data_IF_772784008434
#
_entry.id   IF_772784008434
#
_cell.length_a   1.000
_cell.length_b   1.000
_cell.length_c   1.000
_cell.angle_alpha   90.00
_cell.angle_beta   90.00
_cell.angle_gamma   90.00
#
_symmetry.space_group_name_H-M   'P 1'
#
loop_
_entity.id
_entity.type
_entity.pdbx_description
1 polymer ?
#
# COMPACT_ATOMS: atom_id res chain seq x y z
N UNK A 1 7.14 5.95 -4.58
CA UNK A 1 6.51 4.58 -3.63
C UNK A 1 6.88 3.22 -4.73
N UNK A 2 6.84 2.25 -3.62
CA UNK A 2 7.26 0.51 -3.86
C UNK A 2 6.80 0.01 -2.75
N UNK A 3 5.52 -1.05 -3.75
CA UNK A 3 4.79 -2.48 -3.11
C UNK A 3 5.88 -3.71 -3.15
N UNK A 4 6.10 -4.05 -2.45
CA UNK A 4 7.38 -5.64 -2.32
C UNK A 4 6.78 -7.11 -2.13
N UNK A 5 6.45 -7.68 -2.34
CA UNK A 5 5.94 -9.09 -2.12
C UNK A 5 6.77 -10.20 -1.69
N UNK A 6 7.42 -10.71 -0.75
CA UNK A 6 8.34 -11.78 -0.07
C UNK A 6 7.66 -12.97 0.32
N UNK A 7 8.31 -13.69 -0.01
CA UNK A 7 8.05 -15.54 0.52
C UNK A 7 9.26 -16.17 0.47
N UNK A 8 9.17 -16.77 1.40
CA UNK A 8 9.95 -18.09 1.87
C UNK A 8 11.48 -16.69 1.14
N UNK A 9 12.23 -15.66 1.73
CA UNK A 9 13.09 -14.47 1.87
C UNK A 9 13.10 -13.94 -0.23
N UNK A 10 12.74 -14.32 -1.04
CA UNK A 10 12.79 -14.03 -2.58
C UNK A 10 11.32 -13.04 -2.63
N UNK A 11 11.69 -12.48 -3.25
CA UNK A 11 11.19 -11.16 -3.95
C UNK A 11 10.64 -11.65 -4.83
N UNK A 12 8.88 -11.97 -5.14
CA UNK A 12 8.18 -12.16 -6.19
C UNK A 12 7.38 -11.35 -6.56
N UNK A 13 7.10 -10.07 -6.41
CA UNK A 13 6.21 -9.19 -6.87
C UNK A 13 6.84 -7.81 -6.65
N UNK A 14 7.38 -7.02 -7.45
CA UNK A 14 8.04 -5.63 -7.19
C UNK A 14 7.05 -4.85 -8.02
N UNK A 15 5.53 -4.42 -7.40
CA UNK A 15 5.55 -2.92 -8.05
C UNK A 15 5.91 -0.98 -7.71
N UNK A 16 5.93 -0.80 -8.78
CA UNK A 16 6.43 0.43 -8.65
C UNK A 16 5.34 1.29 -8.93
N UNK A 17 5.24 2.52 -7.85
CA UNK A 17 4.35 3.40 -7.77
C UNK A 17 5.37 4.82 -8.17
N UNK A 18 5.27 5.19 -9.48
CA UNK A 18 5.89 6.51 -9.92
C UNK A 18 4.81 7.49 -9.39
N UNK A 19 3.53 7.47 -9.83
CA UNK A 19 2.02 8.53 -9.25
C UNK A 19 1.11 7.55 -8.47
N UNK A 20 1.21 7.52 -7.13
CA UNK A 20 0.39 6.18 -6.59
C UNK A 20 -1.49 7.21 -6.25
N UNK A 21 -1.50 8.26 -7.22
CA UNK A 21 -3.01 8.75 -7.23
C UNK A 21 -3.36 8.80 -8.64
N UNK A 22 -2.38 8.22 -9.33
CA UNK A 22 -2.97 7.94 -10.79
C UNK A 22 -3.38 6.64 -11.16
N UNK A 23 -3.14 5.69 -10.18
CA UNK A 23 -3.28 4.38 -9.85
C UNK A 23 -4.91 4.08 -9.76
N UNK A 24 -5.86 3.78 -10.50
CA UNK A 24 -7.37 3.58 -10.30
C UNK A 24 -7.27 2.98 -8.97
N UNK A 25 -7.14 1.89 -8.55
CA UNK A 25 -7.04 1.76 -6.97
C UNK A 25 -6.70 2.57 -5.85
N UNK A 26 -5.46 2.73 -5.66
CA UNK A 26 -4.53 3.85 -5.02
C UNK A 26 -5.03 4.89 -4.55
N UNK A 27 -5.52 6.07 -5.66
CA UNK A 27 -6.05 7.31 -5.84
C UNK A 27 -7.59 7.04 -4.35
N UNK A 28 -8.56 6.20 -4.37
CA UNK A 28 -10.13 6.03 -3.13
C UNK A 28 -9.00 5.75 -2.18
N UNK A 29 -8.15 4.58 -2.31
CA UNK A 29 -7.58 4.40 -0.65
C UNK A 29 -6.83 5.60 -0.21
N UNK A 30 -6.08 6.30 -0.84
CA UNK A 30 -5.15 7.13 -0.42
C UNK A 30 -6.47 8.87 -0.40
N UNK A 31 -7.31 8.63 -0.97
CA UNK A 31 -8.52 10.12 -0.52
C UNK A 31 -9.49 9.19 1.06
N UNK A 32 -9.12 7.62 0.87
CA UNK A 32 -10.24 7.57 1.98
C UNK A 32 -9.42 7.53 3.15
N UNK A 33 -7.94 7.74 3.61
CA UNK A 33 -7.18 7.30 4.37
C UNK A 33 -6.59 8.44 4.61
N UNK A 34 -6.07 9.56 4.12
CA UNK A 34 -5.40 10.71 3.97
C UNK A 34 -5.88 11.76 3.66
N UNK A 35 -6.06 13.08 4.03
CA UNK A 35 -6.27 14.76 3.76
C UNK A 35 -5.59 15.15 2.10
N UNK A 36 -5.85 14.35 1.05
CA UNK A 36 -4.72 14.83 0.04
C UNK A 36 -5.39 15.57 -0.78
N UNK A 37 -4.79 16.26 -1.27
CA UNK A 37 -4.71 17.38 -2.34
C UNK A 37 -5.81 17.16 -3.83
N UNK A 38 -5.76 17.95 -4.63
CA UNK A 38 -6.22 17.60 -6.01
C UNK A 38 -4.76 16.75 -6.60
N UNK A 39 -3.76 17.14 -6.52
CA UNK A 39 -2.53 16.89 -7.28
C UNK A 39 -1.77 15.87 -6.25
N UNK A 40 -2.95 15.20 -5.57
CA UNK A 40 -2.49 14.25 -4.48
C UNK A 40 -1.14 13.69 -3.91
N UNK A 41 -1.06 15.35 -3.18
CA UNK A 41 0.24 15.74 -2.30
C UNK A 41 -0.54 15.19 -1.15
N UNK A 42 -0.01 14.22 0.05
CA UNK A 42 -0.23 13.99 0.84
C UNK A 42 0.03 15.44 1.98
N UNK A 43 -0.89 15.87 2.52
CA UNK A 43 -0.52 17.26 3.76
C UNK A 43 -0.15 16.46 4.89
N UNK A 44 0.89 17.32 5.25
CA UNK A 44 1.65 16.43 6.68
C UNK A 44 0.39 16.95 7.83
N UNK A 45 0.00 15.60 9.00
CA UNK A 45 -0.93 15.21 9.78
C UNK A 45 -0.68 13.99 10.64
N UNK A 46 -1.59 13.91 11.71
CA UNK A 46 -1.70 12.62 12.09
C UNK A 46 -2.93 12.27 11.32
N UNK A 47 -2.83 11.48 10.84
CA UNK A 47 -4.49 10.18 9.85
C UNK A 47 -4.69 9.06 10.79
N UNK A 48 -5.19 8.80 11.85
CA UNK A 48 -6.07 8.00 12.31
C UNK A 48 -6.77 6.68 11.27
N UNK A 49 -6.33 5.78 10.86
CA UNK A 49 -7.06 4.37 10.28
C UNK A 49 -6.55 3.34 10.67
N UNK A 50 -7.74 2.77 10.32
CA UNK A 50 -7.82 0.99 10.90
C UNK A 50 -8.25 0.58 9.68
N UNK A 51 -7.26 -0.50 8.81
CA UNK A 51 -7.64 -0.88 7.75
C UNK A 51 -7.90 -2.62 8.22
N UNK A 52 -8.84 -3.12 7.91
CA UNK A 52 -9.06 -5.00 7.61
C UNK A 52 -8.49 -5.19 6.39
N UNK A 53 -7.44 -5.68 6.58
CA UNK A 53 -6.88 -6.33 5.62
C UNK A 53 -7.06 -7.42 5.19
N UNK A 54 -8.02 -8.73 5.96
CA UNK A 54 -8.90 -9.31 5.47
C UNK A 54 -9.73 -9.62 4.97
N UNK A 55 -10.40 -8.27 5.10
CA UNK A 55 -12.04 -8.22 4.14
C UNK A 55 -11.34 -7.40 3.18
N UNK A 56 -10.48 -6.60 2.96
CA UNK A 56 -10.31 -6.14 1.64
C UNK A 56 -9.78 -6.71 0.73
N UNK A 57 -8.78 -7.94 1.26
CA UNK A 57 -7.96 -8.92 0.16
C UNK A 57 -9.30 -9.74 0.17
N UNK A 58 -9.74 -10.21 0.77
CA UNK A 58 -11.18 -10.92 0.49
C UNK A 58 -12.04 -10.50 -0.60
N UNK A 59 -12.43 -8.96 -0.48
CA UNK A 59 -12.95 -8.66 -1.84
C UNK A 59 -12.48 -8.33 -3.05
N UNK A 60 -10.65 -7.72 -3.28
CA UNK A 60 -10.29 -8.31 -4.31
C UNK A 60 -9.98 -9.11 -4.96
N UNK A 61 -9.66 -10.32 -4.32
CA UNK A 61 -9.03 -11.79 -4.95
C UNK A 61 -10.19 -12.77 -4.90
N UNK A 62 -11.26 -12.44 -4.45
CA UNK A 62 -12.46 -13.40 -4.84
C UNK A 62 -12.49 -14.90 -4.29
N UNK A 63 -11.76 -15.09 -3.17
CA UNK A 63 -11.14 -16.37 -3.19
C UNK A 63 -10.22 -16.78 -3.11
N UNK A 64 -9.37 -16.54 -4.47
CA UNK A 64 -7.97 -16.56 -4.52
C UNK A 64 -7.13 -16.11 -3.73
N UNK A 65 -6.42 -16.93 -2.76
CA UNK A 65 -5.41 -16.95 -1.60
C UNK A 65 -4.06 -16.78 -2.03
N UNK A 66 -3.25 -16.20 -1.65
CA UNK A 66 -1.78 -15.69 -1.85
C UNK A 66 -1.65 -17.08 -0.47
N UNK A 67 -1.34 -18.45 -0.60
CA UNK A 67 -0.83 -19.51 -0.08
C UNK A 67 0.50 -19.57 0.51
N UNK A 68 0.60 -20.11 1.98
CA UNK A 68 2.27 -19.58 2.63
C UNK A 68 1.98 -18.33 3.34
N UNK A 69 3.20 -18.30 4.07
CA UNK A 69 3.90 -17.05 4.56
C UNK A 69 4.39 -15.87 3.45
N UNK A 70 3.62 -14.88 3.16
CA UNK A 70 4.19 -13.81 2.61
C UNK A 70 4.11 -12.64 3.43
N UNK A 71 5.38 -11.96 3.14
CA UNK A 71 5.55 -10.13 3.89
C UNK A 71 5.28 -9.29 2.66
N UNK A 72 4.47 -8.76 3.03
CA UNK A 72 4.22 -7.09 2.02
C UNK A 72 5.23 -6.18 2.97
N UNK A 73 5.94 -5.41 2.24
CA UNK A 73 6.83 -4.83 2.38
C UNK A 73 5.82 -3.30 1.46
N UNK A 74 5.58 -1.70 2.15
CA UNK A 74 5.14 -1.17 1.14
C UNK A 74 6.11 0.49 2.12
N UNK A 75 6.56 0.94 0.62
CA UNK A 75 7.40 1.81 0.91
C UNK A 75 7.20 3.38 0.12
N UNK A 76 6.67 4.08 0.89
CA UNK A 76 6.37 5.32 0.30
C UNK A 76 7.21 6.75 0.74
N UNK A 77 7.84 6.92 0.15
CA UNK A 77 9.00 8.13 -0.53
C UNK A 77 8.89 9.19 -1.18
N UNK A 78 8.82 10.35 -0.67
CA UNK A 78 9.20 11.43 -1.41
C UNK A 78 10.52 12.06 -1.31
N UNK A 79 11.29 12.45 -2.00
CA UNK A 79 12.84 13.45 -2.50
C UNK A 79 12.93 13.91 -1.16
N UNK A 80 12.08 14.70 -0.06
CA UNK A 80 12.21 15.32 0.98
C UNK A 80 12.10 14.58 1.98
N UNK A 81 11.69 13.40 2.31
CA UNK A 81 11.33 12.68 3.48
C UNK A 81 10.44 11.41 2.84
N UNK A 82 10.62 9.88 4.00
CA UNK A 82 10.64 9.05 3.65
C UNK A 82 8.73 9.25 4.52
N UNK A 83 7.72 9.05 3.97
CA UNK A 83 6.61 9.08 4.09
C UNK A 83 5.62 8.04 5.28
N UNK A 84 6.15 7.03 4.57
CA UNK A 84 5.62 5.52 5.06
C UNK A 84 6.39 4.22 4.65
N UNK A 85 6.61 3.44 6.06
CA UNK A 85 6.88 2.19 5.32
C UNK A 85 6.70 1.40 6.89
N UNK A 86 5.90 -0.04 5.61
CA UNK A 86 5.01 -0.79 6.26
C UNK A 86 5.52 -2.24 6.27
N UNK A 87 5.83 -2.87 6.91
CA UNK A 87 6.02 -4.73 6.90
C UNK A 87 4.86 -4.98 7.17
N UNK A 88 3.59 -5.88 6.46
CA UNK A 88 3.01 -6.97 7.26
C UNK A 88 3.27 -7.94 6.55
N UNK A 89 3.08 -9.01 7.35
CA UNK A 89 3.24 -10.34 7.40
C UNK A 89 2.12 -10.94 7.27
N UNK A 90 1.36 -11.82 6.18
CA UNK A 90 -0.15 -12.48 6.09
C UNK A 90 0.57 -14.19 5.75
#
# INVERSE_FOLDING_TARGET
>A
GKIIAITNGKEYLRFQLKKPCEHLFLRPLLHAICNVTKDCAILKGRYPFSVDVQKITQSYYGGSFLLGNWTFRSLFYSDVCNFYCLDIKV
#
